data_IF_557529142075
#
_entry.id   IF_557529142075
#
_cell.length_a   1.000
_cell.length_b   1.000
_cell.length_c   1.000
_cell.angle_alpha   90.00
_cell.angle_beta   90.00
_cell.angle_gamma   90.00
#
_symmetry.space_group_name_H-M   'P 1'
#
loop_
_entity.id
_entity.type
_entity.pdbx_description
1 polymer ?
#
# COMPACT_ATOMS: atom_id res chain seq x y z
N UNK A 1 12.71 -22.01 -3.38
CA UNK A 1 11.75 -20.91 -2.80
C UNK A 1 10.87 -19.67 -3.40
N UNK A 2 10.83 -19.74 -4.88
CA UNK A 2 10.31 -18.17 -5.84
C UNK A 2 9.24 -18.91 -6.63
N UNK A 3 8.48 -19.98 -6.39
CA UNK A 3 7.76 -19.93 -7.47
C UNK A 3 6.48 -19.78 -7.23
N UNK A 4 5.88 -19.19 -8.03
CA UNK A 4 4.04 -18.31 -7.65
C UNK A 4 3.25 -19.56 -8.06
N UNK A 5 2.37 -19.39 -7.15
CA UNK A 5 1.31 -20.39 -7.22
C UNK A 5 0.43 -20.36 -8.43
N UNK A 6 0.04 -18.96 -9.02
CA UNK A 6 -0.48 -19.02 -9.87
C UNK A 6 0.62 -18.96 -11.05
N UNK A 7 -0.66 -18.84 -12.57
CA UNK A 7 -0.23 -19.18 -13.92
C UNK A 7 0.64 -17.79 -14.51
N UNK A 8 -0.10 -16.67 -13.80
CA UNK A 8 0.19 -15.53 -14.13
C UNK A 8 0.91 -14.36 -12.99
N UNK A 9 1.39 -13.18 -13.50
CA UNK A 9 1.95 -12.18 -12.53
C UNK A 9 1.76 -11.46 -13.21
N UNK A 10 1.81 -10.18 -12.61
CA UNK A 10 1.56 -8.77 -12.85
C UNK A 10 3.34 -8.07 -12.89
N UNK A 11 3.34 -7.54 -14.02
CA UNK A 11 4.96 -6.56 -14.35
C UNK A 11 4.95 -5.60 -13.86
N UNK A 12 5.82 -5.10 -12.99
CA UNK A 12 5.98 -3.76 -12.95
C UNK A 12 7.84 -3.15 -12.81
N UNK A 13 7.90 -2.25 -14.02
CA UNK A 13 9.37 -1.59 -14.00
C UNK A 13 9.49 -0.42 -13.01
N UNK A 14 10.48 -0.49 -12.11
CA UNK A 14 11.01 0.58 -11.14
C UNK A 14 12.34 1.08 -11.72
N UNK A 15 12.55 2.38 -12.24
CA UNK A 15 14.24 2.01 -12.27
C UNK A 15 14.60 1.24 -13.39
N UNK A 16 15.59 1.28 -12.63
CA UNK A 16 16.44 -0.14 -13.41
C UNK A 16 15.67 -1.56 -12.44
N UNK A 17 14.95 -1.87 -12.17
CA UNK A 17 14.37 -2.80 -11.03
C UNK A 17 12.95 -3.37 -11.89
N UNK A 18 12.64 -4.99 -12.08
CA UNK A 18 11.71 -5.15 -12.94
C UNK A 18 11.34 -6.20 -11.31
N UNK A 19 10.03 -5.82 -11.19
CA UNK A 19 9.11 -6.50 -10.19
C UNK A 19 8.37 -7.59 -10.23
N UNK A 20 8.34 -8.64 -10.16
CA UNK A 20 7.04 -9.65 -10.29
C UNK A 20 6.41 -9.78 -8.98
N UNK A 21 5.03 -9.42 -9.54
CA UNK A 21 4.07 -9.56 -8.03
C UNK A 21 3.15 -10.34 -8.74
N UNK A 22 3.05 -11.22 -7.85
CA UNK A 22 1.61 -12.21 -7.24
C UNK A 22 0.06 -11.43 -7.95
N UNK A 23 -0.50 -12.22 -8.88
CA UNK A 23 -1.80 -11.87 -9.38
C UNK A 23 -2.73 -12.24 -8.45
N UNK A 24 -2.75 -13.42 -7.18
CA UNK A 24 -3.55 -13.45 -6.16
C UNK A 24 -2.77 -12.44 -4.90
N UNK A 25 -3.38 -11.87 -4.02
CA UNK A 25 -3.12 -11.25 -3.28
C UNK A 25 -2.27 -10.44 -2.98
N UNK A 26 -2.22 -9.80 -4.14
CA UNK A 26 -1.03 -8.80 -4.52
C UNK A 26 -0.76 -7.73 -3.42
N UNK A 27 -1.88 -6.80 -2.31
CA UNK A 27 -1.54 -6.28 -1.74
C UNK A 27 -1.00 -7.27 -0.23
N UNK A 28 -1.28 -8.39 0.13
CA UNK A 28 -0.76 -9.03 1.35
C UNK A 28 0.20 -8.48 1.83
N UNK A 29 1.60 -8.10 0.79
CA UNK A 29 2.68 -7.38 1.79
C UNK A 29 2.31 -5.84 2.26
N UNK A 30 1.19 -5.08 1.62
CA UNK A 30 1.09 -4.10 2.08
C UNK A 30 -0.13 -3.99 3.30
N UNK A 31 -0.70 -4.87 3.32
CA UNK A 31 -1.90 -5.83 4.89
C UNK A 31 -0.54 -6.02 6.03
N UNK A 32 0.51 -6.72 5.65
CA UNK A 32 1.34 -7.28 7.13
C UNK A 32 2.35 -6.16 7.26
N UNK A 33 2.37 -4.89 6.22
CA UNK A 33 3.26 -3.94 7.17
C UNK A 33 2.27 -2.86 7.79
N UNK A 34 1.28 -3.26 7.67
CA UNK A 34 0.49 -2.17 9.12
C UNK A 34 0.57 -2.83 10.40
N UNK A 35 0.62 -4.39 10.52
CA UNK A 35 1.40 -4.66 11.54
C UNK A 35 2.54 -3.92 12.53
N UNK A 36 3.61 -3.54 11.28
CA UNK A 36 4.63 -2.82 11.66
C UNK A 36 4.75 -1.44 12.03
N UNK A 37 3.80 -0.83 12.32
CA UNK A 37 3.36 0.23 13.16
C UNK A 37 3.76 0.53 14.41
N UNK A 38 4.51 0.84 15.65
CA UNK A 38 4.27 0.67 16.60
C UNK A 38 2.76 1.33 17.31
N UNK A 39 2.20 1.15 18.41
CA UNK A 39 1.25 1.19 19.10
C UNK A 39 1.04 2.64 19.00
N UNK A 40 1.85 3.33 19.10
CA UNK A 40 1.74 5.21 19.07
C UNK A 40 1.02 5.71 17.73
N UNK A 41 1.57 5.01 16.33
CA UNK A 41 1.03 5.45 15.60
C UNK A 41 -0.24 5.56 15.08
N UNK A 42 -0.52 7.36 14.65
CA UNK A 42 -1.66 7.58 14.35
C UNK A 42 -2.29 7.49 15.66
N UNK A 43 -2.93 7.35 17.07
CA UNK A 43 -3.35 7.18 17.93
C UNK A 43 -4.50 8.33 18.22
N UNK A 44 -3.77 10.07 17.68
CA UNK A 44 -5.27 11.09 17.23
C UNK A 44 -5.03 11.08 16.03
N UNK A 45 -6.57 11.89 15.47
CA UNK A 45 -6.11 12.43 14.59
C UNK A 45 -6.59 13.81 14.67
N UNK A 46 -5.22 14.66 14.18
CA UNK A 46 -5.52 16.39 13.83
C UNK A 46 -6.59 16.85 13.12
N UNK A 47 -7.36 16.58 13.41
CA UNK A 47 -8.44 16.98 12.05
C UNK A 47 -8.62 18.57 11.93
N UNK A 48 -8.13 19.40 11.05
CA UNK A 48 -8.51 20.74 10.56
C UNK A 48 -9.63 20.93 10.81
N UNK A 49 -10.41 22.31 11.05
CA UNK A 49 -11.96 22.62 11.01
C UNK A 49 -11.64 23.51 9.24
N UNK A 50 -13.02 22.88 8.94
CA UNK A 50 -13.73 22.76 7.52
C UNK A 50 -12.86 24.43 6.82
N UNK A 51 -12.48 24.40 6.39
CA UNK A 51 -11.99 25.72 5.17
C UNK A 51 -13.68 26.60 4.56
N UNK A 52 -13.94 27.21 4.91
CA UNK A 52 -14.88 28.26 4.08
C UNK A 52 -14.10 28.58 2.55
N UNK A 53 -14.89 28.18 1.57
CA UNK A 53 -14.38 28.55 0.41
C UNK A 53 -15.58 29.86 -0.18
N UNK A 54 -15.30 30.65 -1.10
CA UNK A 54 -15.95 31.55 -1.82
C UNK A 54 -17.00 30.97 -2.48
N UNK A 55 -18.61 31.10 -2.60
CA UNK A 55 -19.85 30.60 -3.57
C UNK A 55 -19.35 30.87 -5.04
N UNK A 56 -19.52 30.00 -6.09
CA UNK A 56 -19.74 29.99 -7.53
C UNK A 56 -20.41 31.30 -7.42
#
# INVERSE_FOLDING_TARGET
EFRFKDDHVYVKKSGNVVMLIPAKDSWESLLDSLDKFSDDFMTERKQPKVQTRETF
#
